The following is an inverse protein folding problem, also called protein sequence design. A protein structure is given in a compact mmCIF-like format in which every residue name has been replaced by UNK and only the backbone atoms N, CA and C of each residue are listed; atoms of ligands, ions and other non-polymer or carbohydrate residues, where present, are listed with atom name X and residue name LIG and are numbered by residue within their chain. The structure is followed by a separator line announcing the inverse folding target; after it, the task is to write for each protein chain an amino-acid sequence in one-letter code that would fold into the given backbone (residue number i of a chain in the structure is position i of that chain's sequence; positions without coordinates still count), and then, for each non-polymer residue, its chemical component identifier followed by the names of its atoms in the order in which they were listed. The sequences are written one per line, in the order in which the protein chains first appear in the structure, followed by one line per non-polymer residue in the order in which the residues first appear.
data_IF_365611929519
#
_entry.id   IF_365611929519
#
_cell.length_a   1.000
_cell.length_b   1.000
_cell.length_c   1.000
_cell.angle_alpha   90.00
_cell.angle_beta   90.00
_cell.angle_gamma   90.00
#
_symmetry.space_group_name_H-M   'P 1'
#
loop_
_entity.id
_entity.type
_entity.pdbx_description
1 polymer ?
#
# COMPACT_ATOMS: atom_id res chain seq x y z
N UNK A 1 -14.47 -2.11 14.28
CA UNK A 1 -13.37 -2.10 15.43
C UNK A 1 -12.59 -3.71 15.26
N UNK A 2 -13.37 -4.61 14.31
CA UNK A 2 -12.28 -5.60 14.34
C UNK A 2 -10.93 -5.13 12.45
N UNK A 3 -12.15 -4.74 11.92
CA UNK A 3 -11.39 -4.44 10.36
C UNK A 3 -9.61 -3.67 10.64
N UNK A 4 -10.59 -2.43 11.29
CA UNK A 4 -9.24 -1.50 11.99
C UNK A 4 -8.02 -2.21 12.53
N UNK A 5 -8.01 -3.27 13.46
CA UNK A 5 -7.05 -4.40 14.38
C UNK A 5 -6.33 -4.83 12.95
N UNK A 6 -7.61 -5.87 12.20
CA UNK A 6 -6.45 -6.94 11.93
C UNK A 6 -5.38 -5.94 10.52
N UNK A 7 -5.70 -4.65 10.01
CA UNK A 7 -5.46 -3.49 8.99
C UNK A 7 -4.18 -3.33 9.86
N UNK A 8 -3.93 -2.68 10.98
CA UNK A 8 -2.45 -2.79 11.96
C UNK A 8 -1.69 -3.97 11.88
N UNK A 9 -2.17 -4.71 11.56
CA UNK A 9 -1.52 -6.37 11.48
C UNK A 9 -0.83 -6.81 10.15
N UNK A 10 -1.48 -6.37 9.39
CA UNK A 10 -1.48 -6.84 7.89
C UNK A 10 -0.58 -5.96 7.36
N UNK A 11 -1.01 -4.42 7.25
CA UNK A 11 -0.41 -3.54 6.46
C UNK A 11 1.30 -3.53 6.70
N UNK A 12 1.57 -3.81 7.61
CA UNK A 12 2.83 -4.09 7.75
C UNK A 12 3.88 -4.76 6.75
N UNK A 13 3.08 -5.98 6.71
CA UNK A 13 3.95 -7.11 5.79
C UNK A 13 3.63 -7.24 4.35
N UNK A 14 2.40 -6.55 4.50
CA UNK A 14 2.13 -5.59 3.23
C UNK A 14 3.10 -4.78 2.20
N UNK A 15 3.60 -3.77 3.15
CA UNK A 15 4.61 -3.16 2.58
C UNK A 15 5.83 -3.23 2.72
N UNK A 16 6.21 -4.46 3.65
CA UNK A 16 7.54 -5.63 3.02
C UNK A 16 7.88 -6.28 1.38
N UNK A 17 6.02 -6.75 1.86
CA UNK A 17 6.31 -7.52 0.33
C UNK A 17 6.06 -6.59 -0.89
N UNK A 18 5.74 -5.51 -1.00
CA UNK A 18 5.51 -4.46 -1.93
C UNK A 18 7.15 -4.14 -2.10
N UNK A 19 7.70 -3.76 -1.15
CA UNK A 19 8.93 -3.17 -1.23
C UNK A 19 10.02 -3.77 -2.03
N UNK A 20 9.58 -5.63 -1.62
CA UNK A 20 10.59 -6.56 -2.53
C UNK A 20 10.06 -6.90 -3.92
N UNK A 21 9.24 -6.20 -4.63
CA UNK A 21 9.06 -6.58 -5.86
C UNK A 21 9.87 -5.87 -6.86
N UNK A 22 9.88 -6.04 -8.08
CA UNK A 22 11.02 -5.35 -9.18
C UNK A 22 10.49 -4.32 -9.62
N UNK A 23 11.38 -3.25 -10.09
CA UNK A 23 10.85 -1.98 -9.87
C UNK A 23 9.69 -1.56 -10.78
N UNK A 24 9.23 -1.71 -12.03
CA UNK A 24 7.71 -1.86 -12.54
C UNK A 24 7.05 -2.04 -11.95
N UNK A 25 7.01 -3.52 -11.38
CA UNK A 25 5.58 -4.23 -10.75
C UNK A 25 5.75 -3.65 -9.39
N UNK A 26 6.58 -2.64 -8.64
CA UNK A 26 6.59 -2.11 -7.00
C UNK A 26 5.84 -0.89 -7.42
N UNK A 27 6.38 0.02 -8.48
CA UNK A 27 5.57 1.44 -8.99
C UNK A 27 4.05 0.89 -9.02
N UNK A 28 3.85 -0.21 -9.84
CA UNK A 28 2.10 -0.49 -9.88
C UNK A 28 1.56 -0.63 -8.68
N UNK A 29 2.06 -1.78 -7.89
CA UNK A 29 1.81 -2.15 -6.73
C UNK A 29 1.30 -0.77 -5.79
N UNK A 30 2.20 0.43 -5.77
CA UNK A 30 1.84 1.38 -4.56
C UNK A 30 1.26 2.01 -5.25
N UNK A 31 1.38 2.40 -7.06
CA UNK A 31 -0.25 3.00 -7.13
C UNK A 31 -1.15 2.42 -6.41
N UNK A 32 -1.62 1.43 -7.03
CA UNK A 32 -2.56 0.32 -6.38
C UNK A 32 -3.41 0.84 -5.14
N UNK A 33 -2.21 0.49 -4.25
CA UNK A 33 -2.60 0.75 -3.10
C UNK A 33 -2.42 2.25 -2.43
N UNK A 34 -2.84 2.95 -3.83
CA UNK A 34 -3.04 4.40 -2.72
C UNK A 34 -1.60 4.82 -2.14
N UNK A 35 -0.64 4.52 -2.43
CA UNK A 35 0.71 5.07 -1.61
C UNK A 35 1.41 5.95 -2.19
N UNK A 36 1.36 5.81 -3.34
CA UNK A 36 1.61 6.76 -4.84
C UNK A 36 0.97 7.30 -5.66
N UNK A 37 0.85 8.64 -5.96
CA UNK A 37 0.72 9.43 -7.25
C UNK A 37 0.72 8.67 -8.56
N UNK A 38 0.03 8.50 -10.15
CA UNK A 38 0.85 8.37 -10.84
C UNK A 38 2.26 8.82 -11.56
N UNK A 39 2.67 9.54 -10.59
CA UNK A 39 3.88 10.41 -10.82
C UNK A 39 4.91 10.09 -9.75
N UNK A 40 4.50 8.85 -8.81
CA UNK A 40 5.25 8.39 -7.72
C UNK A 40 5.41 9.24 -6.41
N UNK A 41 4.53 10.09 -6.11
CA UNK A 41 4.64 10.90 -5.09
C UNK A 41 3.76 10.52 -4.03
N UNK A 42 4.29 10.58 -2.76
CA UNK A 42 3.27 10.05 -1.83
C UNK A 42 2.25 10.71 -1.75
N UNK A 43 1.19 9.35 -1.90
CA UNK A 43 -0.38 10.00 -1.48
C UNK A 43 -0.61 9.81 -0.21
N UNK A 44 -1.56 10.63 0.05
CA UNK A 44 -2.31 10.21 1.76
C UNK A 44 -3.80 9.67 1.33
N UNK A 45 -3.75 9.26 0.33
CA UNK A 45 -5.27 8.54 -0.01
C UNK A 45 -5.44 7.17 0.89
N UNK A 46 -6.37 7.11 1.55
CA UNK A 46 -6.90 6.34 2.01
C UNK A 46 -7.71 4.70 1.51
N UNK A 47 -6.60 4.10 0.93
CA UNK A 47 -7.10 2.89 0.09
C UNK A 47 -8.10 2.44 1.41
N UNK A 48 -9.78 1.94 0.69
CA UNK A 48 -10.58 1.39 1.85
C UNK A 48 -9.76 0.09 2.08
N UNK A 49 -10.60 -0.77 2.93
CA UNK A 49 -11.87 -0.82 3.53
C UNK A 49 -11.73 -0.26 4.95
N UNK A 50 -12.48 -0.22 5.53
CA UNK A 50 -12.72 0.33 6.74
C UNK A 50 -13.74 -0.33 7.59
#
# INVERSE_FOLDING_TARGET
MLLARVKTVVEPALLRAVDGLPGQIRRIARYHFGREDAHGAPADAPTGKA
#
